data_IF_907263769557
#
_entry.id   IF_907263769557
#
_cell.length_a   1.000
_cell.length_b   1.000
_cell.length_c   1.000
_cell.angle_alpha   90.00
_cell.angle_beta   90.00
_cell.angle_gamma   90.00
#
_symmetry.space_group_name_H-M   'P 1'
#
loop_
_entity.id
_entity.type
_entity.pdbx_description
1 polymer ?
#
# COMPACT_ATOMS: atom_id res chain seq x y z
N UNK A 1 -21.94 -68.85 17.93
CA UNK A 1 -21.95 -68.58 19.18
C UNK A 1 -22.00 -67.13 19.23
N UNK A 2 -23.05 -66.58 19.21
CA UNK A 2 -23.89 -65.63 20.59
C UNK A 2 -23.11 -64.66 20.89
N UNK A 3 -23.41 -63.76 21.50
CA UNK A 3 -25.22 -63.00 21.58
C UNK A 3 -24.96 -61.13 21.59
N UNK A 4 -26.26 -60.87 21.45
CA UNK A 4 -26.66 -60.02 22.11
C UNK A 4 -26.90 -59.67 23.58
N UNK A 5 -26.22 -57.70 23.28
CA UNK A 5 -27.05 -56.96 24.31
C UNK A 5 -27.10 -55.67 23.82
N UNK A 6 -28.36 -55.90 23.96
CA UNK A 6 -29.69 -54.53 23.46
C UNK A 6 -29.45 -53.84 24.97
N UNK A 7 -28.78 -52.48 25.19
CA UNK A 7 -29.25 -51.25 26.01
C UNK A 7 -30.04 -50.60 25.49
N UNK A 8 -31.08 -50.52 26.11
CA UNK A 8 -32.49 -49.14 25.92
C UNK A 8 -31.58 -48.15 26.72
N UNK A 9 -31.60 -47.10 26.13
CA UNK A 9 -31.49 -45.96 26.76
C UNK A 9 -32.72 -44.86 26.35
N UNK A 10 -33.18 -44.41 27.56
CA UNK A 10 -34.76 -43.74 27.83
C UNK A 10 -34.67 -42.06 26.75
N UNK A 11 -35.49 -41.85 26.49
CA UNK A 11 -35.63 -40.44 26.31
C UNK A 11 -36.18 -39.78 27.49
N UNK A 12 -35.34 -38.51 27.33
CA UNK A 12 -35.36 -37.24 28.75
C UNK A 12 -35.75 -36.23 27.67
N UNK A 13 -37.00 -36.14 27.58
CA UNK A 13 -37.45 -34.38 26.66
C UNK A 13 -36.86 -33.61 27.75
N UNK A 14 -36.57 -32.83 27.42
CA UNK A 14 -36.02 -31.26 27.91
C UNK A 14 -36.17 -30.06 27.14
N UNK A 15 -36.96 -29.04 28.04
CA UNK A 15 -38.18 -28.29 27.48
C UNK A 15 -37.03 -27.32 26.72
N UNK A 16 -37.97 -26.63 25.00
CA UNK A 16 -37.48 -25.97 24.52
C UNK A 16 -37.83 -24.17 25.05
N UNK A 17 -36.55 -23.81 25.49
CA UNK A 17 -36.88 -22.34 26.37
C UNK A 17 -36.26 -21.45 24.65
N UNK A 18 -37.85 -20.83 24.19
CA UNK A 18 -37.47 -20.10 22.99
C UNK A 18 -36.84 -18.47 23.49
N UNK A 19 -35.49 -18.14 23.18
CA UNK A 19 -35.05 -17.27 23.48
C UNK A 19 -34.93 -16.39 22.22
N UNK A 20 -36.16 -15.20 22.55
CA UNK A 20 -36.15 -14.61 21.32
C UNK A 20 -35.02 -13.58 21.15
N UNK A 21 -34.11 -13.61 20.70
CA UNK A 21 -32.85 -12.89 20.43
C UNK A 21 -33.63 -11.88 19.62
N UNK A 22 -33.99 -10.19 19.71
CA UNK A 22 -34.01 -9.68 19.22
C UNK A 22 -32.92 -8.57 18.37
N UNK A 23 -32.73 -9.17 17.30
CA UNK A 23 -31.62 -8.89 16.37
C UNK A 23 -31.77 -7.55 15.81
N UNK A 24 -31.00 -6.30 17.22
CA UNK A 24 -31.08 -5.06 16.62
C UNK A 24 -29.57 -5.05 15.41
N UNK A 25 -30.77 -4.47 13.93
CA UNK A 25 -29.85 -4.61 12.81
C UNK A 25 -28.86 -3.70 13.05
N UNK A 26 -27.57 -3.83 13.21
CA UNK A 26 -26.65 -2.37 13.42
C UNK A 26 -26.98 -1.25 11.86
N UNK A 27 -27.52 0.01 12.75
CA UNK A 27 -27.83 1.09 11.69
C UNK A 27 -26.41 0.74 10.91
N UNK A 28 -26.54 1.24 9.80
CA UNK A 28 -25.31 1.32 9.13
C UNK A 28 -25.01 2.76 8.83
N UNK A 29 -24.09 3.05 9.78
CA UNK A 29 -23.20 4.12 9.99
C UNK A 29 -22.74 4.70 8.99
N UNK A 30 -23.34 5.72 8.17
CA UNK A 30 -22.37 5.43 6.71
C UNK A 30 -21.21 6.25 7.01
N UNK A 31 -20.61 5.27 7.07
CA UNK A 31 -19.21 5.79 6.73
C UNK A 31 -18.53 6.88 5.97
N UNK A 32 -18.11 7.84 6.50
CA UNK A 32 -17.29 8.93 6.30
C UNK A 32 -16.54 8.68 5.59
N UNK A 33 -16.51 8.99 4.02
CA UNK A 33 -15.18 8.09 3.34
C UNK A 33 -13.84 8.98 3.75
N UNK A 34 -13.49 8.53 4.46
CA UNK A 34 -12.08 9.14 4.68
C UNK A 34 -11.29 9.32 3.50
N UNK A 35 -11.43 10.43 2.86
CA UNK A 35 -10.21 10.58 1.65
C UNK A 35 -8.58 10.79 2.44
N UNK A 36 -8.11 9.11 1.60
CA UNK A 36 -6.76 8.84 1.88
C UNK A 36 -5.91 9.93 1.35
N UNK A 37 -5.26 10.93 1.47
CA UNK A 37 -4.26 11.48 0.72
C UNK A 37 -3.06 10.79 0.86
N UNK A 38 -2.44 10.33 -0.24
CA UNK A 38 -1.30 10.14 0.33
C UNK A 38 -0.40 11.09 -0.68
N UNK A 39 1.01 11.18 0.00
CA UNK A 39 1.99 12.02 -0.35
C UNK A 39 2.89 11.52 -0.73
N UNK A 40 3.49 12.05 -1.91
CA UNK A 40 4.99 12.00 -1.97
C UNK A 40 6.04 13.44 -1.97
N UNK A 41 7.43 12.88 -1.93
CA UNK A 41 8.33 14.21 -1.96
C UNK A 41 9.69 13.76 -2.15
N UNK A 42 10.60 14.48 -2.97
CA UNK A 42 11.77 13.90 -3.62
C UNK A 42 12.82 14.70 -2.85
N UNK A 43 13.84 14.57 -2.43
CA UNK A 43 14.83 15.69 -1.33
C UNK A 43 16.56 14.73 -1.73
N UNK A 44 17.51 16.17 -1.95
CA UNK A 44 17.11 17.71 -1.97
C UNK A 44 16.24 17.96 -3.04
N UNK A 45 15.68 18.81 -3.56
CA UNK A 45 15.53 19.87 -4.65
C UNK A 45 15.64 21.46 -4.72
N UNK A 46 16.15 21.93 -5.41
CA UNK A 46 16.81 21.07 -6.92
C UNK A 46 17.95 19.99 -6.13
N UNK A 47 18.53 19.13 -6.81
CA UNK A 47 19.61 18.14 -6.95
C UNK A 47 20.29 18.50 -7.93
N UNK A 48 21.39 18.60 -7.41
CA UNK A 48 22.72 18.62 -8.83
C UNK A 48 22.71 17.93 -9.23
N UNK A 49 23.31 17.56 -10.46
CA UNK A 49 23.60 16.80 -11.42
C UNK A 49 24.30 15.73 -10.66
N UNK A 50 24.17 14.23 -10.83
CA UNK A 50 25.37 13.02 -10.29
C UNK A 50 25.27 13.05 -8.85
N UNK A 51 24.61 13.75 -7.73
CA UNK A 51 24.02 13.77 -6.90
C UNK A 51 23.14 12.96 -6.40
N UNK A 52 23.08 12.10 -5.41
CA UNK A 52 22.00 11.27 -5.18
C UNK A 52 20.72 12.24 -4.45
N UNK A 53 19.57 11.61 -4.50
CA UNK A 53 18.43 12.20 -4.18
C UNK A 53 17.55 10.87 -3.35
N UNK A 54 16.13 11.05 -2.69
CA UNK A 54 15.43 10.41 -1.55
C UNK A 54 14.29 10.70 -1.93
N UNK A 55 13.23 9.45 -2.64
CA UNK A 55 12.48 9.55 -2.73
C UNK A 55 11.57 9.19 -1.61
N UNK A 56 10.69 9.70 -0.75
CA UNK A 56 9.80 9.21 0.35
C UNK A 56 8.06 9.70 0.19
N UNK A 57 7.63 9.11 0.88
CA UNK A 57 5.70 8.88 1.08
C UNK A 57 5.22 8.99 2.30
N UNK A 58 4.05 9.25 2.64
CA UNK A 58 3.42 9.42 3.78
C UNK A 58 2.06 9.30 3.27
N UNK A 59 1.19 8.67 4.42
CA UNK A 59 -0.18 8.09 4.51
C UNK A 59 -0.65 7.37 3.78
N UNK A 60 0.42 6.33 3.25
CA UNK A 60 0.08 5.17 2.44
C UNK A 60 -0.43 3.93 3.64
N UNK A 61 -1.14 2.77 3.16
CA UNK A 61 -1.29 1.50 4.50
C UNK A 61 0.04 1.04 4.22
N UNK A 62 -0.06 0.15 5.23
CA UNK A 62 1.13 -0.08 6.32
C UNK A 62 1.55 -1.78 5.26
N UNK A 63 2.83 -1.67 5.21
CA UNK A 63 2.74 -3.47 4.28
C UNK A 63 2.94 -2.97 2.62
N UNK A 64 1.97 -1.91 2.02
CA UNK A 64 2.32 -2.17 1.03
C UNK A 64 3.91 -1.72 0.22
N UNK A 65 3.69 -2.42 -1.02
CA UNK A 65 5.00 -2.26 -1.55
C UNK A 65 4.73 -1.26 -2.49
N UNK A 66 5.61 0.07 -2.83
CA UNK A 66 5.53 0.92 -4.00
C UNK A 66 6.86 0.65 -5.18
N UNK A 67 5.94 1.11 -6.08
CA UNK A 67 7.05 1.59 -7.15
C UNK A 67 6.55 2.56 -7.59
N UNK A 68 8.18 2.96 -7.75
CA UNK A 68 8.16 4.85 -8.10
C UNK A 68 8.69 5.16 -9.26
N UNK A 69 7.71 5.59 -10.50
CA UNK A 69 8.24 5.88 -11.90
C UNK A 69 8.64 7.63 -11.78
N UNK A 70 9.93 7.30 -12.51
CA UNK A 70 10.29 9.18 -12.31
C UNK A 70 10.93 9.28 -14.10
N UNK A 71 9.51 10.23 -14.54
CA UNK A 71 9.60 10.79 -15.96
C UNK A 71 10.23 12.09 -15.95
N UNK A 72 11.44 12.22 -16.86
CA UNK A 72 11.88 13.25 -17.92
C UNK A 72 11.36 13.55 -19.00
N UNK A 73 11.64 14.58 -19.67
CA UNK A 73 10.98 15.40 -20.98
C UNK A 73 10.93 13.83 -22.39
N UNK A 74 12.29 13.22 -21.79
CA UNK A 74 12.28 11.97 -23.01
C UNK A 74 12.00 10.70 -22.41
N UNK A 75 11.87 10.26 -21.33
CA UNK A 75 12.21 8.96 -20.67
C UNK A 75 11.36 8.88 -19.33
N UNK A 76 10.80 7.28 -18.91
CA UNK A 76 10.03 7.23 -17.80
C UNK A 76 11.32 6.15 -17.53
N UNK A 77 11.94 6.09 -16.22
CA UNK A 77 12.58 5.25 -15.28
C UNK A 77 11.31 4.66 -14.12
N UNK A 78 11.60 3.26 -13.59
CA UNK A 78 10.96 2.29 -13.02
C UNK A 78 11.99 2.22 -11.48
N UNK A 79 11.45 2.66 -10.59
CA UNK A 79 12.46 2.20 -9.14
C UNK A 79 11.29 1.21 -8.83
N UNK A 80 11.82 -0.06 -9.02
CA UNK A 80 11.09 -0.94 -8.10
C UNK A 80 10.83 -1.42 -6.75
N UNK A 81 10.23 -1.08 -6.15
CA UNK A 81 9.89 -1.05 -4.69
C UNK A 81 10.37 -2.36 -4.07
N UNK A 82 9.67 -3.28 -4.80
CA UNK A 82 9.92 -4.85 -4.14
C UNK A 82 11.19 -5.41 -4.38
N UNK A 83 12.22 -4.70 -4.98
CA UNK A 83 13.19 -4.98 -4.92
C UNK A 83 14.50 -4.16 -3.90
N UNK A 84 13.78 -3.45 -3.22
CA UNK A 84 14.60 -2.03 -2.67
C UNK A 84 13.89 -2.07 -1.04
N UNK A 85 14.28 -2.60 -0.26
CA UNK A 85 13.70 -2.77 0.98
C UNK A 85 12.98 -1.21 1.91
N UNK A 86 13.64 0.15 1.08
CA UNK A 86 12.89 1.42 1.39
C UNK A 86 11.65 1.10 0.47
N UNK A 87 11.07 0.64 -0.13
CA UNK A 87 10.18 0.80 -1.47
C UNK A 87 8.92 -0.05 -0.66
N UNK A 88 8.52 -0.36 0.37
CA UNK A 88 7.79 -0.80 1.56
C UNK A 88 7.27 -0.22 3.32
N UNK A 89 5.86 -0.01 2.62
CA UNK A 89 5.62 1.12 3.47
C UNK A 89 5.82 0.59 4.89
N UNK A 90 6.16 1.91 5.70
CA UNK A 90 6.43 0.84 7.22
C UNK A 90 5.02 1.19 7.98
N UNK A 91 5.23 0.79 9.16
CA UNK A 91 4.14 0.48 10.28
C UNK A 91 3.06 1.83 10.27
N UNK A 92 4.28 3.04 10.20
CA UNK A 92 3.25 4.78 10.40
C UNK A 92 2.36 5.37 8.92
N UNK A 93 2.83 4.25 7.87
CA UNK A 93 2.22 4.51 6.88
C UNK A 93 3.29 5.36 6.29
N UNK A 94 4.75 5.36 6.06
CA UNK A 94 5.77 6.04 5.44
C UNK A 94 6.45 4.94 4.93
N UNK A 95 7.25 5.42 3.63
CA UNK A 95 8.24 4.79 3.21
C UNK A 95 9.05 5.87 2.81
N UNK A 96 10.42 5.09 2.36
CA UNK A 96 11.96 6.22 1.70
C UNK A 96 12.34 5.06 0.60
N UNK A 97 12.63 5.62 0.00
CA UNK A 97 13.18 4.62 -1.51
C UNK A 97 14.82 5.05 -0.92
N UNK A 98 16.01 4.06 -1.04
CA UNK A 98 17.08 4.38 -1.04
C UNK A 98 17.93 5.31 -2.13
N UNK A 99 18.78 6.21 -1.65
CA UNK A 99 19.12 7.15 -2.15
C UNK A 99 19.30 6.82 -3.76
N UNK A 100 18.68 7.52 -4.60
CA UNK A 100 18.82 7.10 -5.99
C UNK A 100 19.54 8.36 -6.45
N UNK A 101 20.69 8.16 -7.57
CA UNK A 101 22.15 8.93 -8.18
C UNK A 101 21.04 9.82 -9.62
N UNK A 102 20.89 10.83 -9.10
CA UNK A 102 20.52 11.38 -10.72
C UNK A 102 21.65 11.45 -11.79
N UNK A 103 21.65 9.97 -12.74
CA UNK A 103 22.62 9.76 -13.36
C UNK A 103 22.36 10.57 -14.91
N UNK A 104 23.49 11.65 -15.01
CA UNK A 104 23.14 12.21 -16.49
C UNK A 104 24.37 11.35 -17.55
N UNK A 105 23.21 10.46 -18.11
CA UNK A 105 24.12 10.25 -19.67
C UNK A 105 24.07 11.03 -20.87
N UNK A 106 22.75 12.10 -20.34
CA UNK A 106 22.60 13.39 -21.35
C UNK A 106 22.05 14.86 -20.42
N UNK A 107 22.62 15.80 -21.43
CA UNK A 107 22.09 17.23 -21.11
C UNK A 107 21.01 17.68 -20.86
N UNK A 108 20.11 16.69 -21.96
CA UNK A 108 18.64 16.55 -21.47
C UNK A 108 18.08 16.24 -20.42
N UNK A 109 19.05 15.74 -19.19
CA UNK A 109 18.43 15.12 -17.74
C UNK A 109 18.43 15.98 -17.01
N UNK A 110 18.71 17.89 -17.51
CA UNK A 110 18.46 18.88 -16.34
C UNK A 110 17.11 19.23 -16.55
N UNK A 111 16.81 19.29 -15.32
CA UNK A 111 15.02 20.27 -15.00
C UNK A 111 14.20 19.32 -14.32
N UNK A 112 13.07 19.41 -14.56
CA UNK A 112 11.46 19.38 -13.70
C UNK A 112 11.66 17.84 -13.91
N UNK A 113 11.31 17.00 -13.30
CA UNK A 113 11.46 15.55 -12.97
C UNK A 113 9.89 15.21 -12.48
N UNK A 114 9.17 14.50 -13.22
CA UNK A 114 8.19 14.16 -12.47
C UNK A 114 7.91 12.96 -11.36
N UNK A 115 7.61 12.37 -10.48
CA UNK A 115 7.76 11.36 -10.12
C UNK A 115 6.38 10.73 -9.63
N UNK A 116 5.73 9.34 -9.64
CA UNK A 116 4.66 8.93 -9.62
C UNK A 116 4.86 7.47 -8.72
N UNK A 117 3.71 7.44 -7.55
CA UNK A 117 4.14 6.42 -7.08
C UNK A 117 2.90 5.70 -7.29
N UNK A 118 3.22 4.20 -7.34
CA UNK A 118 1.72 3.41 -7.85
C UNK A 118 1.71 2.26 -6.71
N UNK A 119 0.76 1.20 -6.74
CA UNK A 119 1.19 -0.21 -5.29
C UNK A 119 1.83 -0.97 -6.68
N UNK A 120 3.34 -1.43 -6.25
CA UNK A 120 3.84 -2.38 -6.91
C UNK A 120 3.15 -3.73 -7.45
N UNK A 121 2.02 -4.13 -6.85
CA UNK A 121 1.44 -5.26 -7.38
C UNK A 121 -0.25 -4.93 -8.60
N UNK A 122 -0.36 -3.27 -8.24
CA UNK A 122 -1.52 -2.99 -9.32
C UNK A 122 -1.07 -3.16 -10.85
N UNK A 123 -1.75 -4.23 -11.49
CA UNK A 123 -1.42 -4.37 -12.93
C UNK A 123 -1.71 -2.62 -13.70
N UNK A 124 -2.55 -2.34 -13.27
CA UNK A 124 -3.05 -0.89 -13.87
C UNK A 124 -2.21 0.30 -13.92
N UNK A 125 -1.11 0.27 -12.46
CA UNK A 125 -0.07 1.29 -12.25
C UNK A 125 -0.87 2.58 -12.12
N UNK A 126 -1.86 2.20 -11.16
CA UNK A 126 -2.73 3.72 -10.63
C UNK A 126 -1.93 4.61 -9.77
N UNK A 127 -2.06 5.94 -10.04
CA UNK A 127 -1.17 6.40 -9.47
C UNK A 127 -1.72 6.79 -8.25
N UNK A 128 -0.95 6.97 -6.93
CA UNK A 128 -1.41 7.04 -5.94
C UNK A 128 -1.48 8.45 -5.27
N UNK A 129 0.26 9.09 -5.28
CA UNK A 129 0.46 10.03 -5.28
C UNK A 129 2.02 10.62 -6.33
N UNK A 130 1.67 12.08 -6.41
CA UNK A 130 2.96 12.43 -7.46
C UNK A 130 3.84 13.62 -6.93
N UNK A 131 4.63 14.20 -7.40
CA UNK A 131 5.63 15.11 -6.57
C UNK A 131 6.74 15.26 -7.86
N UNK A 132 7.13 16.42 -7.55
CA UNK A 132 8.10 16.55 -8.79
C UNK A 132 9.74 17.11 -8.04
N UNK A 133 10.39 17.35 -8.34
CA UNK A 133 11.68 17.83 -8.30
C UNK A 133 12.59 18.30 -8.94
N UNK A 134 13.72 18.99 -9.66
CA UNK A 134 14.42 19.36 -10.51
C UNK A 134 16.02 19.23 -10.13
N UNK A 135 16.53 18.97 -11.56
CA UNK A 135 18.02 18.60 -11.81
C UNK A 135 18.65 19.65 -12.05
N UNK A 136 19.69 20.16 -11.59
CA UNK A 136 20.60 21.06 -12.27
C UNK A 136 22.24 21.09 -12.08
#
# INVERSE_FOLDING_TARGET
MSSHLYRKFRLLAVGALAISALAASPALAGGTRTTTTYKCAAAPSPVTNAATYTVSGSGFPPGMVVNVYIKDRISTWIINGSLYAGGTVAADGTFSLWPIVSTLYYPSNLGTKSVSVVNAYDRRATKLATCTFSVQ
#
